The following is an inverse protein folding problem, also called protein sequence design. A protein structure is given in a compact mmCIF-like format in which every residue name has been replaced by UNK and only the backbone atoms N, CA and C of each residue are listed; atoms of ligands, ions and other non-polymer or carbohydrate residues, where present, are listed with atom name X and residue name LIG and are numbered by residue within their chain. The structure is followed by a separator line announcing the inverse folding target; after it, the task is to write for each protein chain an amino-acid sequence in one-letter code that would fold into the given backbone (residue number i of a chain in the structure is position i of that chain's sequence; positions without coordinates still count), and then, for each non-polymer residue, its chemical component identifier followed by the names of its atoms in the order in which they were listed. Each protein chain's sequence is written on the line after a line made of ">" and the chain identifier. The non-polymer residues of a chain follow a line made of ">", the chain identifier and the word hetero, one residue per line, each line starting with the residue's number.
data_IF_536442287113
#
_entry.id   IF_536442287113
#
_cell.length_a   1.000
_cell.length_b   1.000
_cell.length_c   1.000
_cell.angle_alpha   90.00
_cell.angle_beta   90.00
_cell.angle_gamma   90.00
#
_symmetry.space_group_name_H-M   'P 1'
#
loop_
_entity.id
_entity.type
_entity.pdbx_description
1 polymer ?
#
# COMPACT_ATOMS: atom_id res chain seq x y z
N UNK A 1 -30.66 55.91 -73.49
CA UNK A 1 -29.06 55.75 -72.93
C UNK A 1 -29.20 54.74 -71.78
N UNK A 2 -29.03 54.00 -71.65
CA UNK A 2 -28.95 53.28 -70.65
C UNK A 2 -27.92 53.57 -69.61
N UNK A 3 -27.71 53.63 -68.34
CA UNK A 3 -27.72 54.38 -67.33
C UNK A 3 -26.00 52.89 -66.61
N UNK A 4 -25.06 52.69 -66.97
CA UNK A 4 -23.95 51.76 -66.17
C UNK A 4 -24.13 52.21 -64.44
N UNK A 5 -24.32 50.81 -64.17
CA UNK A 5 -24.36 50.72 -62.54
C UNK A 5 -22.81 49.93 -62.19
N UNK A 6 -22.11 50.79 -61.57
CA UNK A 6 -20.46 50.42 -61.55
C UNK A 6 -20.44 49.56 -60.62
N UNK A 7 -19.71 48.33 -60.81
CA UNK A 7 -19.46 47.02 -60.15
C UNK A 7 -18.97 46.97 -58.81
N UNK A 8 -18.31 48.49 -58.41
CA UNK A 8 -17.85 48.66 -56.92
C UNK A 8 -18.28 49.20 -56.15
N UNK A 9 -20.25 49.09 -56.01
CA UNK A 9 -20.77 49.48 -54.91
C UNK A 9 -21.05 47.60 -54.12
N UNK A 10 -21.31 47.13 -55.36
CA UNK A 10 -21.45 45.00 -54.71
C UNK A 10 -20.46 45.00 -53.97
N UNK A 11 -19.16 45.00 -53.52
CA UNK A 11 -18.04 45.02 -52.73
C UNK A 11 -18.52 45.39 -51.54
N UNK A 12 -18.53 46.25 -50.78
CA UNK A 12 -18.86 46.59 -49.55
C UNK A 12 -19.94 46.48 -48.34
N UNK A 13 -20.84 45.65 -49.09
CA UNK A 13 -22.00 45.00 -47.75
C UNK A 13 -21.11 43.69 -47.80
N UNK A 14 -20.71 43.15 -48.04
CA UNK A 14 -20.06 41.66 -47.96
C UNK A 14 -19.40 41.63 -46.55
N UNK A 15 -18.78 42.34 -46.36
CA UNK A 15 -17.57 42.39 -44.66
C UNK A 15 -17.83 42.67 -43.52
N UNK A 16 -19.44 42.18 -43.38
CA UNK A 16 -19.50 42.63 -41.59
C UNK A 16 -19.96 41.67 -41.07
N UNK A 17 -20.62 39.92 -41.57
CA UNK A 17 -20.96 39.34 -40.91
C UNK A 17 -20.70 37.96 -41.60
N UNK A 18 -19.17 37.93 -40.68
CA UNK A 18 -18.26 36.74 -40.55
C UNK A 18 -17.28 36.96 -39.61
N UNK A 19 -17.90 37.34 -38.54
CA UNK A 19 -17.19 36.95 -37.01
C UNK A 19 -17.59 36.73 -36.20
N UNK A 20 -18.60 35.68 -35.98
CA UNK A 20 -19.33 34.60 -35.45
C UNK A 20 -18.53 34.15 -34.76
N UNK A 21 -17.10 34.44 -33.63
CA UNK A 21 -16.30 33.21 -33.12
C UNK A 21 -16.76 31.83 -33.08
N UNK A 22 -16.53 31.21 -33.68
CA UNK A 22 -16.92 29.82 -33.36
C UNK A 22 -16.26 29.24 -31.91
N UNK A 23 -16.69 29.79 -30.94
CA UNK A 23 -16.41 29.01 -29.34
C UNK A 23 -16.03 27.76 -29.55
N UNK A 24 -15.19 26.88 -29.98
CA UNK A 24 -15.12 25.88 -29.85
C UNK A 24 -15.99 25.10 -28.44
N UNK A 25 -17.15 24.46 -28.81
CA UNK A 25 -17.67 23.77 -27.64
C UNK A 25 -16.69 23.67 -26.46
N UNK A 26 -16.43 24.09 -25.33
CA UNK A 26 -16.10 23.40 -24.05
C UNK A 26 -16.55 21.62 -23.92
N UNK A 27 -15.97 20.76 -25.27
CA UNK A 27 -15.52 19.97 -24.85
C UNK A 27 -15.84 19.41 -22.96
N UNK A 28 -16.92 18.70 -22.82
CA UNK A 28 -17.65 18.35 -21.41
C UNK A 28 -16.28 17.38 -20.80
N UNK A 29 -14.77 17.37 -20.93
CA UNK A 29 -13.87 17.07 -20.57
C UNK A 29 -14.46 15.88 -19.01
N UNK A 30 -14.80 14.40 -19.44
CA UNK A 30 -15.10 13.53 -18.64
C UNK A 30 -14.17 13.70 -17.44
N UNK A 31 -14.54 13.01 -15.64
CA UNK A 31 -13.70 13.40 -15.02
C UNK A 31 -12.56 12.39 -15.18
N UNK A 32 -10.85 12.70 -14.74
CA UNK A 32 -9.75 12.23 -14.95
C UNK A 32 -10.29 10.66 -14.27
N UNK A 33 -9.88 10.05 -14.53
CA UNK A 33 -9.56 8.64 -14.80
C UNK A 33 -8.54 8.32 -13.58
N UNK A 34 -8.68 7.24 -12.69
CA UNK A 34 -7.53 7.38 -11.43
C UNK A 34 -7.60 5.32 -11.67
N UNK A 35 -6.88 4.75 -12.13
CA UNK A 35 -6.63 3.66 -12.17
C UNK A 35 -5.85 3.65 -11.07
N UNK A 36 -6.78 2.45 -10.09
CA UNK A 36 -5.69 2.14 -8.87
C UNK A 36 -5.27 0.59 -8.68
N UNK A 37 -4.00 0.04 -8.73
CA UNK A 37 -3.48 -1.36 -8.13
C UNK A 37 -3.32 -1.77 -7.45
N UNK A 38 -3.42 -3.09 -6.82
CA UNK A 38 -3.29 -3.39 -5.75
C UNK A 38 -3.10 -4.98 -5.87
N UNK A 39 -2.28 -5.73 -4.75
CA UNK A 39 -1.45 -6.97 -4.97
C UNK A 39 -2.60 -7.65 -4.13
N UNK A 40 -3.63 -7.55 -2.99
CA UNK A 40 -4.67 -8.04 -2.77
C UNK A 40 -6.20 -7.95 -3.55
N UNK A 41 -7.07 -9.11 -3.44
CA UNK A 41 -7.90 -8.92 -4.34
C UNK A 41 -9.72 -8.59 -3.49
N UNK A 42 -10.28 -8.13 -3.99
CA UNK A 42 -11.58 -7.52 -3.91
C UNK A 42 -12.20 -8.09 -2.91
N UNK A 43 -11.93 -9.68 -2.33
CA UNK A 43 -12.77 -10.01 -0.60
C UNK A 43 -12.03 -9.30 0.01
N UNK A 44 -11.08 -9.07 -0.08
CA UNK A 44 -10.08 -8.18 1.38
C UNK A 44 -10.69 -6.86 1.44
N UNK A 45 -11.11 -7.08 2.85
CA UNK A 45 -11.50 -5.80 3.67
C UNK A 45 -11.33 -4.15 2.95
N UNK A 46 -9.87 -4.32 2.73
CA UNK A 46 -9.40 -3.26 2.60
C UNK A 46 -10.08 -2.47 1.55
N UNK A 47 -10.53 -3.08 0.24
CA UNK A 47 -11.62 -3.08 -0.98
C UNK A 47 -12.77 -2.41 -0.80
N UNK A 48 -13.22 -2.91 0.63
CA UNK A 48 -14.61 -1.92 0.79
C UNK A 48 -14.36 0.14 1.54
N UNK A 49 -12.71 -0.29 1.97
CA UNK A 49 -12.44 1.23 2.51
C UNK A 49 -11.97 1.74 1.08
N UNK A 50 -11.22 1.18 -0.04
CA UNK A 50 -11.62 2.10 -1.56
C UNK A 50 -12.71 2.57 -2.14
N UNK A 51 -13.81 1.49 -1.93
CA UNK A 51 -14.66 1.60 -2.64
C UNK A 51 -15.71 2.70 -2.05
N UNK A 52 -15.40 2.98 -0.50
CA UNK A 52 -16.08 4.02 0.57
C UNK A 52 -15.37 5.08 -0.14
N UNK A 53 -13.72 5.36 -0.16
CA UNK A 53 -13.02 6.18 -0.65
C UNK A 53 -13.69 7.14 -2.14
N UNK A 54 -13.64 6.15 -2.66
CA UNK A 54 -14.21 6.35 -4.30
C UNK A 54 -15.62 7.05 -4.00
N UNK A 55 -16.55 6.21 -3.37
CA UNK A 55 -17.56 6.97 -3.52
C UNK A 55 -17.94 8.27 -3.09
N UNK A 56 -16.80 8.68 -2.05
CA UNK A 56 -16.65 10.08 -1.84
C UNK A 56 -16.22 10.88 -2.52
N UNK A 57 -15.16 10.37 -3.75
CA UNK A 57 -14.67 11.18 -4.91
C UNK A 57 -15.26 10.93 -6.02
N UNK A 58 -16.46 10.44 -6.19
CA UNK A 58 -17.29 10.50 -7.55
C UNK A 58 -17.23 11.58 -8.41
N UNK A 59 -17.44 13.26 -7.75
CA UNK A 59 -17.34 14.14 -8.48
C UNK A 59 -16.31 14.43 -8.84
N UNK A 60 -15.15 14.39 -8.11
CA UNK A 60 -13.69 14.90 -8.79
C UNK A 60 -12.96 13.87 -9.63
N UNK A 61 -13.36 12.73 -9.86
CA UNK A 61 -12.36 11.46 -10.59
C UNK A 61 -13.44 9.97 -11.18
N UNK A 62 -12.93 9.80 -11.76
CA UNK A 62 -13.81 7.92 -11.84
C UNK A 62 -12.49 7.05 -11.47
N UNK A 63 -12.79 6.25 -10.59
CA UNK A 63 -12.18 5.46 -9.54
C UNK A 63 -12.18 4.24 -10.35
N UNK A 64 -10.63 3.41 -11.26
CA UNK A 64 -10.96 2.20 -11.91
C UNK A 64 -9.91 1.25 -10.95
N UNK A 65 -10.77 0.62 -10.56
CA UNK A 65 -9.84 -0.54 -9.70
C UNK A 65 -9.37 -1.71 -10.13
N UNK A 66 -7.79 -2.05 -9.85
CA UNK A 66 -7.94 -3.09 -10.19
C UNK A 66 -7.10 -4.07 -9.26
N UNK A 67 -7.70 -5.10 -8.96
CA UNK A 67 -7.77 -5.72 -7.64
C UNK A 67 -6.48 -7.03 -7.73
N UNK A 68 -5.60 -7.47 -6.96
CA UNK A 68 -5.02 -8.79 -7.55
C UNK A 68 -3.97 -9.36 -8.57
N UNK A 69 -3.12 -7.91 -8.13
CA UNK A 69 -2.12 -7.60 -9.59
C UNK A 69 -2.66 -7.71 -11.21
N UNK A 70 -3.99 -7.55 -11.23
CA UNK A 70 -4.79 -7.74 -12.43
C UNK A 70 -4.34 -6.79 -13.65
N UNK A 71 -3.34 -5.33 -12.92
CA UNK A 71 -2.95 -4.33 -13.93
C UNK A 71 -1.92 -4.75 -13.78
N UNK A 72 -1.17 -4.77 -12.85
CA UNK A 72 0.46 -4.94 -12.80
C UNK A 72 1.01 -5.86 -11.81
N UNK A 73 2.08 -6.36 -11.50
CA UNK A 73 2.98 -7.31 -11.06
C UNK A 73 3.15 -6.81 -9.25
N UNK A 74 2.58 -7.76 -8.48
CA UNK A 74 3.49 -7.04 -7.33
C UNK A 74 4.85 -6.87 -6.86
N UNK A 75 5.32 -5.46 -6.45
CA UNK A 75 5.69 -4.95 -6.72
C UNK A 75 6.37 -3.96 -7.41
N UNK A 76 5.68 -3.20 -8.49
CA UNK A 76 5.93 -2.90 -9.78
C UNK A 76 5.41 -1.61 -9.99
N UNK A 77 4.53 -1.90 -9.26
CA UNK A 77 2.96 -0.70 -9.21
C UNK A 77 4.03 1.03 -9.07
N UNK A 78 5.14 0.57 -8.01
CA UNK A 78 6.22 2.09 -8.22
C UNK A 78 6.45 2.80 -8.85
N UNK A 79 7.20 2.11 -10.58
CA UNK A 79 7.37 2.11 -11.42
C UNK A 79 6.33 2.91 -12.34
N UNK A 80 5.63 2.18 -12.04
CA UNK A 80 3.84 2.45 -13.04
C UNK A 80 3.54 3.71 -12.74
N UNK A 81 3.68 4.09 -11.11
CA UNK A 81 3.48 5.17 -11.13
C UNK A 81 4.09 6.36 -11.28
N UNK A 82 5.51 6.12 -11.11
CA UNK A 82 6.35 6.71 -11.71
C UNK A 82 6.46 7.56 -13.72
N UNK A 83 6.65 6.27 -14.09
CA UNK A 83 6.07 6.69 -15.44
C UNK A 83 4.73 7.43 -15.51
N UNK A 84 3.65 7.73 -14.95
CA UNK A 84 2.49 7.80 -15.05
C UNK A 84 1.60 7.20 -16.17
N UNK A 85 2.23 5.57 -16.06
CA UNK A 85 1.32 4.65 -16.41
C UNK A 85 0.02 4.43 -15.39
N UNK A 86 -0.05 4.54 -14.01
CA UNK A 86 -0.52 4.55 -13.11
C UNK A 86 -0.87 5.51 -12.38
N UNK A 87 -2.35 5.94 -11.63
CA UNK A 87 -2.40 6.97 -11.38
C UNK A 87 -2.39 6.75 -9.37
N UNK A 88 -2.98 6.07 -9.09
CA UNK A 88 -3.10 5.31 -7.82
C UNK A 88 -2.89 3.68 -7.39
N UNK A 89 -2.32 3.75 -6.30
CA UNK A 89 -1.53 2.44 -5.71
C UNK A 89 -2.03 2.05 -4.70
N UNK A 90 -1.84 0.78 -3.78
CA UNK A 90 -1.93 0.22 -2.28
C UNK A 90 -0.48 -0.26 -2.72
N UNK A 91 0.98 0.58 -2.44
CA UNK A 91 1.90 0.37 -2.41
C UNK A 91 2.05 -0.12 -0.77
N UNK A 92 3.36 -0.93 -0.43
CA UNK A 92 4.33 -1.62 0.61
C UNK A 92 5.36 -0.52 0.70
N UNK A 93 5.75 -0.34 1.76
CA UNK A 93 6.77 0.62 2.43
C UNK A 93 8.15 0.13 1.71
N UNK A 94 8.01 -0.88 1.98
CA UNK A 94 9.08 -1.56 1.05
C UNK A 94 9.29 -1.65 -0.22
N UNK A 95 8.62 -1.13 -1.27
CA UNK A 95 8.65 -1.20 -2.39
C UNK A 95 9.46 0.82 -2.75
N UNK A 96 8.63 1.40 -1.91
CA UNK A 96 9.89 2.74 -1.83
C UNK A 96 10.87 2.60 -1.38
N UNK A 97 11.54 1.57 -0.32
CA UNK A 97 12.94 1.86 0.28
C UNK A 97 13.80 1.30 -0.94
N UNK A 98 13.66 0.44 -1.59
CA UNK A 98 14.12 0.02 -2.93
C UNK A 98 15.29 1.43 -3.57
N UNK A 99 14.18 2.56 -4.03
CA UNK A 99 14.66 3.82 -4.28
C UNK A 99 14.85 4.81 -3.26
N UNK A 100 14.61 4.57 -1.69
CA UNK A 100 15.07 5.70 -1.09
C UNK A 100 15.40 4.86 0.49
N UNK A 101 16.49 4.16 0.59
CA UNK A 101 16.84 3.51 1.76
C UNK A 101 16.73 3.48 2.77
N UNK A 102 16.70 5.46 3.16
CA UNK A 102 15.98 5.66 4.40
C UNK A 102 14.43 4.88 4.59
N UNK A 103 14.03 4.89 3.69
CA UNK A 103 12.55 4.25 4.47
C UNK A 103 12.81 2.83 4.94
N UNK A 104 13.94 2.28 4.73
CA UNK A 104 14.10 0.82 5.68
C UNK A 104 13.91 0.57 6.95
N UNK A 105 13.75 1.97 7.83
CA UNK A 105 13.85 2.42 8.62
C UNK A 105 11.90 1.68 9.21
N UNK A 106 11.23 2.65 8.09
CA UNK A 106 9.59 2.27 8.81
C UNK A 106 9.24 0.80 7.85
N UNK A 107 10.35 0.25 7.24
CA UNK A 107 9.85 -0.84 7.01
C UNK A 107 10.16 -2.28 7.99
N UNK A 108 10.96 -1.87 9.36
CA UNK A 108 11.83 -2.39 10.10
C UNK A 108 10.70 -3.28 11.32
N UNK A 109 11.22 -4.83 11.43
CA UNK A 109 10.32 -5.23 12.35
C UNK A 109 10.04 -4.89 13.90
N UNK A 110 8.79 -4.56 14.13
CA UNK A 110 8.81 -4.24 15.57
C UNK A 110 9.22 -2.62 15.40
N UNK A 111 9.14 -1.79 14.55
CA UNK A 111 9.43 -0.41 14.60
C UNK A 111 8.31 0.39 15.29
N UNK A 112 6.90 -0.16 14.80
CA UNK A 112 5.76 0.34 15.95
C UNK A 112 4.96 -0.69 16.46
N UNK A 113 4.60 -0.25 17.28
CA UNK A 113 4.00 -0.86 18.90
C UNK A 113 2.52 -1.19 18.57
N UNK A 114 1.65 -0.70 17.63
CA UNK A 114 -0.08 -0.69 17.32
C UNK A 114 -0.17 0.25 16.35
N UNK A 115 -1.37 0.23 15.75
CA UNK A 115 -1.80 1.00 14.83
C UNK A 115 -1.73 2.47 14.96
N UNK A 116 -2.28 3.22 16.72
CA UNK A 116 -2.20 3.92 16.81
C UNK A 116 -0.73 4.95 17.07
N UNK A 117 0.90 4.20 17.55
CA UNK A 117 1.62 4.43 17.08
C UNK A 117 1.73 4.45 15.32
N UNK A 118 1.28 3.73 14.86
CA UNK A 118 2.31 4.06 13.47
C UNK A 118 1.17 5.65 12.90
N UNK A 119 -0.05 5.55 12.98
CA UNK A 119 -0.82 6.55 12.77
C UNK A 119 -0.25 7.87 13.00
N UNK A 120 0.13 7.77 14.81
CA UNK A 120 0.85 9.04 14.79
C UNK A 120 2.55 9.16 14.35
N UNK A 121 2.70 8.52 14.19
CA UNK A 121 4.46 7.94 13.28
C UNK A 121 4.08 9.21 12.26
N UNK A 122 2.90 8.86 11.20
CA UNK A 122 2.71 9.20 9.88
C UNK A 122 2.40 11.05 9.82
N UNK A 123 1.81 11.10 10.71
CA UNK A 123 0.92 12.69 11.34
C UNK A 123 2.47 13.30 12.11
N UNK A 124 3.50 12.92 12.35
CA UNK A 124 4.39 13.66 13.08
C UNK A 124 5.46 14.18 12.10
N UNK A 125 6.27 14.98 12.52
CA UNK A 125 7.25 15.90 11.92
C UNK A 125 8.28 14.99 10.95
N UNK A 126 8.41 13.59 12.06
CA UNK A 126 9.72 12.09 11.42
C UNK A 126 9.12 11.79 10.29
N UNK A 127 7.66 11.23 10.27
CA UNK A 127 6.60 11.09 9.24
C UNK A 127 6.67 11.86 8.33
N UNK A 128 6.79 12.97 7.77
CA UNK A 128 6.28 14.28 7.50
C UNK A 128 7.61 14.31 6.65
N UNK A 129 8.46 14.04 7.45
CA UNK A 129 10.04 13.86 6.50
C UNK A 129 10.11 12.56 5.62
N UNK A 130 9.63 11.53 5.81
CA UNK A 130 9.48 10.24 5.13
C UNK A 130 8.40 10.77 3.59
N UNK A 131 7.29 11.16 3.66
CA UNK A 131 6.38 11.53 3.09
C UNK A 131 7.24 12.50 2.01
N UNK A 132 7.69 13.87 2.61
CA UNK A 132 8.51 14.09 1.79
C UNK A 132 9.71 13.88 0.75
N UNK A 133 10.38 12.89 1.50
CA UNK A 133 11.53 12.00 0.61
C UNK A 133 11.10 11.40 -0.22
N UNK A 134 9.84 10.62 -0.37
CA UNK A 134 8.78 9.51 -1.13
C UNK A 134 8.01 10.94 -2.46
N UNK A 135 8.04 12.02 -2.00
CA UNK A 135 7.35 13.15 -3.11
C UNK A 135 8.70 13.15 -4.39
N UNK A 136 9.67 13.80 -3.56
CA UNK A 136 10.95 14.31 -3.86
C UNK A 136 11.88 13.61 -4.93
N UNK A 137 12.00 12.37 -4.29
CA UNK A 137 12.80 11.49 -4.69
C UNK A 137 12.43 10.38 -5.45
N UNK A 138 11.41 10.07 -5.12
CA UNK A 138 10.04 8.86 -6.24
C UNK A 138 9.23 9.77 -7.04
N UNK A 139 9.07 10.84 -6.73
CA UNK A 139 7.54 11.26 -7.73
C UNK A 139 6.43 10.33 -7.22
N UNK A 140 5.80 10.22 -6.25
CA UNK A 140 4.90 9.66 -5.46
C UNK A 140 4.06 10.67 -4.64
N UNK A 141 2.84 10.98 -4.07
CA UNK A 141 2.44 11.64 -3.17
C UNK A 141 1.69 10.32 -2.30
N UNK A 142 2.06 10.32 -1.02
CA UNK A 142 1.62 9.19 0.38
C UNK A 142 0.74 9.98 0.74
N UNK A 143 -0.99 9.65 0.82
CA UNK A 143 -2.10 9.70 1.39
C UNK A 143 -2.01 9.40 2.87
N UNK A 144 -2.37 8.01 3.01
CA UNK A 144 -2.10 7.52 4.39
C UNK A 144 -1.58 6.42 4.65
N UNK A 145 -1.82 5.70 5.38
CA UNK A 145 -1.13 4.60 5.98
C UNK A 145 -2.54 3.56 5.91
N UNK A 146 -2.53 2.62 5.39
CA UNK A 146 -3.51 1.69 5.38
C UNK A 146 -3.14 0.34 6.57
N UNK A 147 -3.26 0.40 7.73
CA UNK A 147 -3.55 -0.73 8.71
C UNK A 147 -3.70 -2.22 7.97
N UNK A 148 -3.86 -2.92 7.94
CA UNK A 148 -4.18 -4.57 7.52
C UNK A 148 -3.88 -5.87 8.31
N UNK A 149 -3.47 -5.30 9.88
CA UNK A 149 -3.25 -6.44 11.07
C UNK A 149 -1.92 -6.79 11.59
N UNK A 150 -1.48 -7.33 12.40
CA UNK A 150 -0.46 -7.43 12.99
C UNK A 150 0.06 -8.70 12.25
N UNK A 151 1.42 -8.68 11.32
CA UNK A 151 1.39 -9.64 11.05
C UNK A 151 2.57 -10.99 11.79
N UNK A 152 2.08 -12.30 11.37
CA UNK A 152 2.42 -13.66 12.19
C UNK A 152 2.85 -14.39 11.59
N UNK A 153 3.66 -15.41 11.75
CA UNK A 153 4.39 -16.71 11.36
C UNK A 153 3.48 -17.33 11.26
N UNK A 154 2.89 -18.11 10.14
CA UNK A 154 2.24 -19.62 9.95
C UNK A 154 2.66 -20.47 9.06
N UNK A 155 2.76 -21.60 9.82
CA UNK A 155 3.62 -23.08 9.53
C UNK A 155 3.06 -24.07 8.77
N UNK A 156 3.41 -25.05 8.37
CA UNK A 156 2.44 -26.08 7.78
C UNK A 156 3.62 -27.26 8.96
N UNK A 157 4.80 -27.31 8.94
CA UNK A 157 5.03 -28.22 9.78
C UNK A 157 5.13 -27.94 11.68
N UNK A 158 4.73 -28.79 12.08
CA UNK A 158 4.70 -28.89 13.33
C UNK A 158 6.30 -28.83 14.21
N UNK A 159 6.45 -27.85 14.29
CA UNK A 159 7.67 -27.50 14.94
C UNK A 159 7.72 -26.48 16.14
N UNK A 160 7.51 -26.51 17.37
CA UNK A 160 7.46 -25.80 18.31
C UNK A 160 8.64 -24.26 17.79
N UNK A 161 7.58 -23.12 17.69
CA UNK A 161 8.51 -21.93 17.87
C UNK A 161 9.02 -21.26 18.90
N UNK A 162 10.08 -20.93 19.10
CA UNK A 162 10.25 -20.15 20.93
C UNK A 162 10.99 -18.55 20.96
N UNK A 163 11.96 -19.13 19.68
CA UNK A 163 13.01 -17.98 19.50
C UNK A 163 13.49 -18.17 18.04
N UNK A 164 14.01 -17.00 17.44
CA UNK A 164 14.38 -16.73 16.10
C UNK A 164 15.37 -18.36 15.47
N UNK A 165 16.01 -18.69 16.59
CA UNK A 165 16.95 -19.99 15.53
C UNK A 165 15.79 -20.85 16.14
N UNK A 166 15.09 -21.32 16.25
CA UNK A 166 13.83 -22.36 15.98
C UNK A 166 12.83 -22.25 14.27
N UNK A 167 13.12 -20.99 13.80
CA UNK A 167 12.95 -20.80 12.45
C UNK A 167 13.89 -21.32 11.46
N UNK A 168 15.33 -21.31 12.12
CA UNK A 168 16.57 -21.84 11.04
C UNK A 168 15.70 -22.77 10.11
N UNK A 169 15.96 -22.88 8.93
CA UNK A 169 16.08 -24.00 7.91
C UNK A 169 14.35 -23.43 7.17
N UNK A 170 13.37 -23.20 7.63
CA UNK A 170 12.35 -22.83 7.12
C UNK A 170 12.03 -21.90 5.94
N UNK A 171 11.38 -22.63 5.14
CA UNK A 171 11.04 -21.63 3.72
C UNK A 171 9.89 -20.88 3.86
N UNK A 172 10.27 -20.06 4.64
CA UNK A 172 9.31 -18.83 4.78
C UNK A 172 8.92 -18.04 3.76
N UNK A 173 7.38 -17.99 2.81
CA UNK A 173 7.23 -17.53 2.27
C UNK A 173 7.29 -15.58 2.07
N UNK A 174 7.74 -14.75 1.69
CA UNK A 174 7.88 -13.27 1.95
C UNK A 174 7.49 -12.86 0.13
N UNK A 175 6.97 -11.70 0.42
CA UNK A 175 6.70 -10.71 -0.89
C UNK A 175 7.61 -10.72 -1.53
N UNK A 176 8.22 -10.32 -2.79
CA UNK A 176 8.87 -10.23 -3.66
C UNK A 176 9.62 -8.97 -3.65
N UNK A 177 11.15 -8.73 -3.53
CA UNK A 177 11.46 -7.79 -3.12
C UNK A 177 12.64 -8.16 -1.90
N UNK A 178 13.86 -7.13 -1.93
CA UNK A 178 15.14 -7.33 -0.81
C UNK A 178 14.44 -7.26 0.51
N UNK A 179 14.02 -6.34 0.66
CA UNK A 179 13.68 -5.42 1.96
C UNK A 179 12.67 -6.43 2.72
N UNK A 180 11.38 -7.04 1.84
CA UNK A 180 10.89 -7.85 2.37
C UNK A 180 11.52 -9.54 2.58
N UNK A 181 12.69 -10.32 1.49
CA UNK A 181 13.92 -11.21 2.04
C UNK A 181 14.45 -11.04 2.95
N UNK A 182 15.06 -9.29 3.04
CA UNK A 182 15.45 -9.00 4.97
C UNK A 182 14.88 -9.34 6.08
N UNK A 183 13.53 -8.80 5.82
CA UNK A 183 12.42 -9.32 6.87
C UNK A 183 12.35 -10.53 7.10
N UNK A 184 12.28 -11.27 6.56
CA UNK A 184 12.42 -12.80 7.09
C UNK A 184 13.61 -13.21 7.43
N UNK A 185 14.74 -12.98 6.81
CA UNK A 185 16.05 -12.92 7.59
C UNK A 185 16.01 -12.26 8.43
N UNK A 186 15.78 -11.25 9.24
CA UNK A 186 15.56 -10.66 10.06
C UNK A 186 14.80 -11.31 11.55
N UNK A 187 14.29 -12.40 11.08
CA UNK A 187 13.51 -12.93 12.29
C UNK A 187 13.82 -14.66 12.29
N UNK A 188 14.77 -14.96 11.36
CA UNK A 188 15.43 -16.20 11.57
C UNK A 188 15.00 -17.23 10.70
N UNK A 189 14.38 -17.12 9.21
CA UNK A 189 14.03 -17.83 8.09
C UNK A 189 14.80 -17.76 7.36
N UNK A 190 14.76 -19.08 6.08
CA UNK A 190 14.65 -18.73 4.69
C UNK A 190 13.71 -17.58 4.35
N UNK A 191 13.82 -16.89 3.68
CA UNK A 191 12.78 -16.24 2.91
C UNK A 191 12.93 -16.67 1.39
N UNK A 192 11.87 -17.14 1.17
CA UNK A 192 11.20 -17.31 -0.41
C UNK A 192 9.96 -16.63 -1.08
N UNK A 193 10.44 -15.74 -2.00
CA UNK A 193 10.21 -14.93 -2.47
C UNK A 193 8.72 -15.44 -3.58
N UNK A 194 7.44 -15.15 -2.95
CA UNK A 194 6.16 -15.65 -3.82
C UNK A 194 5.27 -14.40 -4.05
N UNK A 195 4.45 -14.22 -5.45
CA UNK A 195 3.67 -13.54 -5.32
C UNK A 195 2.37 -13.90 -4.28
N UNK A 196 1.25 -12.78 -3.71
CA UNK A 196 0.91 -13.14 -3.08
C UNK A 196 -0.76 -13.67 -3.61
N UNK A 197 -0.71 -14.06 -4.47
CA UNK A 197 -2.01 -15.11 -4.72
C UNK A 197 -1.66 -16.28 -5.17
N UNK A 198 0.05 -16.85 -5.43
CA UNK A 198 0.64 -18.13 -5.58
C UNK A 198 1.05 -18.60 -4.12
N UNK A 199 0.43 -17.93 -3.11
CA UNK A 199 1.08 -18.32 -1.61
C UNK A 199 0.42 -19.78 -1.30
N UNK A 200 -1.26 -19.91 -1.90
CA UNK A 200 -2.39 -21.15 -1.23
C UNK A 200 -1.59 -22.32 -1.98
N UNK A 201 -1.30 -22.34 -3.21
CA UNK A 201 -0.20 -23.34 -3.80
C UNK A 201 1.05 -24.19 -3.85
N UNK A 202 1.65 -22.35 -3.13
CA UNK A 202 2.71 -22.96 -2.89
C UNK A 202 3.07 -23.52 -1.84
N UNK A 203 2.19 -23.26 -0.61
CA UNK A 203 2.06 -24.16 0.53
C UNK A 203 1.31 -24.78 0.83
N UNK A 204 0.46 -25.50 0.08
CA UNK A 204 -0.15 -26.81 -0.50
C UNK A 204 0.73 -28.01 -1.33
N UNK A 205 0.93 -27.65 -2.36
CA UNK A 205 2.50 -28.31 -2.77
C UNK A 205 3.88 -28.52 -2.29
N UNK A 206 3.79 -27.44 -1.09
CA UNK A 206 5.09 -27.61 -0.38
C UNK A 206 6.53 -26.76 -0.59
N UNK A 207 6.12 -26.23 -1.44
CA UNK A 207 7.57 -25.02 -2.15
C UNK A 207 7.39 -24.58 -0.93
N UNK A 208 6.57 -23.72 -0.15
CA UNK A 208 7.41 -23.14 1.15
C UNK A 208 6.50 -24.11 2.58
N UNK A 209 7.29 -23.54 3.39
CA UNK A 209 7.26 -24.33 4.62
C UNK A 209 5.95 -23.80 5.39
N UNK A 210 5.68 -22.33 5.39
CA UNK A 210 5.17 -21.38 5.71
C UNK A 210 5.29 -20.12 5.05
N UNK A 211 4.03 -18.97 5.56
CA UNK A 211 4.09 -17.57 5.60
C UNK A 211 3.92 -16.77 6.43
N UNK A 212 4.14 -15.74 6.38
CA UNK A 212 3.23 -14.42 7.34
C UNK A 212 2.53 -13.63 6.87
N UNK A 213 1.32 -13.28 7.77
CA UNK A 213 0.51 -12.65 7.04
C UNK A 213 -0.59 -12.35 9.14
N UNK A 214 -1.14 -10.98 8.80
CA UNK A 214 -2.52 -11.18 9.57
C UNK A 214 -3.43 -12.15 9.57
N UNK A 215 -3.79 -12.76 10.67
CA UNK A 215 -4.74 -13.62 10.67
C UNK A 215 -6.01 -13.34 10.21
N UNK A 216 -6.49 -12.55 9.91
CA UNK A 216 -7.60 -12.33 9.33
C UNK A 216 -7.28 -12.56 7.99
N UNK A 217 -6.41 -12.16 7.54
CA UNK A 217 -5.98 -12.57 5.65
C UNK A 217 -5.49 -14.10 6.28
N UNK A 218 -4.91 -14.38 6.62
CA UNK A 218 -4.24 -16.08 6.20
C UNK A 218 -5.73 -16.91 6.89
N UNK A 219 -6.69 -16.52 7.13
CA UNK A 219 -7.95 -17.26 7.42
C UNK A 219 -8.62 -16.86 5.75
N UNK A 220 -8.97 -15.25 5.34
CA UNK A 220 -9.70 -14.99 4.49
C UNK A 220 -8.87 -15.85 2.92
N UNK A 221 -7.88 -16.16 3.43
CA UNK A 221 -6.75 -16.68 2.08
C UNK A 221 -6.97 -18.15 1.79
N UNK A 222 -7.63 -18.62 3.08
CA UNK A 222 -7.41 -20.57 3.42
C UNK A 222 -6.39 -20.79 3.73
N UNK A 223 -5.15 -19.78 3.94
CA UNK A 223 -3.83 -20.58 4.50
C UNK A 223 -4.20 -21.31 5.52
N UNK A 224 -4.86 -21.47 6.49
CA UNK A 224 -5.26 -22.36 7.69
C UNK A 224 -5.84 -23.62 7.35
N UNK A 225 -5.96 -24.03 6.12
CA UNK A 225 -6.21 -25.12 5.59
C UNK A 225 -5.46 -25.95 4.94
N UNK A 226 -3.88 -25.18 4.92
CA UNK A 226 -3.07 -25.65 4.51
C UNK A 226 -1.37 -25.80 5.08
N UNK A 227 -1.81 -25.52 6.88
CA UNK A 227 -0.95 -24.87 7.49
C UNK A 227 -1.28 -25.72 8.65
N UNK A 228 -0.58 -25.77 10.09
CA UNK A 228 -0.96 -26.61 11.17
C UNK A 228 -0.98 -25.82 12.45
N UNK A 229 -0.17 -24.60 12.14
CA UNK A 229 0.34 -23.56 13.60
C UNK A 229 0.40 -21.98 13.20
N UNK A 230 0.27 -21.39 13.83
CA UNK A 230 0.30 -19.39 14.05
C UNK A 230 1.04 -19.66 15.31
N UNK A 231 2.11 -18.73 14.63
CA UNK A 231 2.74 -18.34 15.82
C UNK A 231 2.77 -16.98 15.62
N UNK A 232 2.16 -16.37 17.14
CA UNK A 232 1.79 -15.09 17.43
C UNK A 232 3.50 -13.90 17.57
N UNK A 233 4.50 -14.15 16.74
CA UNK A 233 5.31 -13.51 16.57
C UNK A 233 5.09 -11.73 16.88
N UNK A 234 4.35 -11.41 16.15
CA UNK A 234 3.77 -9.82 16.05
C UNK A 234 4.98 -8.81 15.59
N UNK A 235 5.71 -9.48 14.28
CA UNK A 235 7.02 -8.53 14.10
C UNK A 235 7.04 -8.00 12.90
N UNK A 236 5.74 -7.35 12.91
CA UNK A 236 5.03 -6.83 11.96
C UNK A 236 4.02 -5.72 12.19
N UNK A 237 3.79 -4.73 12.64
CA UNK A 237 2.58 -3.99 12.32
C UNK A 237 2.22 -3.38 11.19
N UNK A 238 0.98 -4.79 10.14
CA UNK A 238 1.39 -4.25 8.75
C UNK A 238 0.69 -3.34 8.16
N UNK A 239 1.15 -2.49 7.78
CA UNK A 239 0.28 -1.71 6.20
C UNK A 239 0.94 -1.88 5.32
N UNK A 240 0.12 -1.00 4.38
CA UNK A 240 -0.02 -0.34 2.80
C UNK A 240 0.08 1.03 3.06
N UNK A 241 0.86 1.93 1.82
CA UNK A 241 0.39 3.12 1.32
C UNK A 241 -0.85 3.45 0.48
N UNK A 242 -1.90 4.13 1.11
CA UNK A 242 -2.60 4.49 -0.51
C UNK A 242 -1.47 5.89 -0.60
N UNK A 243 -1.19 5.90 -2.26
CA UNK A 243 -0.52 6.45 -2.77
C UNK A 243 -1.15 6.75 -4.08
N UNK A 244 -0.53 8.25 -4.72
CA UNK A 244 -0.76 8.54 -5.49
C UNK A 244 0.12 9.25 -7.01
N UNK A 245 0.30 8.98 -7.53
CA UNK A 245 1.38 9.53 -8.69
C UNK A 245 1.73 11.23 -8.44
N UNK A 246 2.55 11.70 -8.27
CA UNK A 246 3.05 12.77 -8.80
C UNK A 246 1.98 13.81 -9.39
N UNK A 247 2.16 13.18 -10.94
CA UNK A 247 1.73 13.94 -12.07
C UNK A 247 0.04 13.63 -11.69
N UNK A 248 -0.40 12.97 -11.57
CA UNK A 248 -1.99 12.83 -11.32
C UNK A 248 -2.25 14.02 -10.14
N UNK A 249 -1.60 13.96 -8.99
CA UNK A 249 -2.01 14.83 -7.65
C UNK A 249 -1.64 16.02 -8.52
N UNK A 250 -0.56 16.27 -8.77
CA UNK A 250 -0.91 18.07 -9.72
C UNK A 250 -1.24 18.30 -10.51
N UNK A 251 -2.35 17.62 -10.80
CA UNK A 251 -3.53 17.66 -12.36
C UNK A 251 -4.75 17.50 -11.30
N UNK A 252 -4.52 17.33 -9.78
CA UNK A 252 -6.32 17.94 -9.21
C UNK A 252 -5.84 19.43 -8.58
N UNK A 253 -6.93 19.88 -8.40
CA UNK A 253 -6.70 21.08 -7.86
C UNK A 253 -6.83 21.25 -5.86
N UNK A 254 -5.95 22.32 -5.73
CA UNK A 254 -5.63 22.03 -3.87
C UNK A 254 -7.02 21.63 -2.97
N UNK A 255 -8.21 22.33 -3.95
CA UNK A 255 -9.40 21.89 -3.15
C UNK A 255 -9.90 20.07 -3.18
N UNK A 256 -8.91 19.89 -4.66
CA UNK A 256 -9.35 18.55 -4.94
C UNK A 256 -8.75 17.64 -4.10
N UNK A 257 -7.35 17.83 -3.68
CA UNK A 257 -6.19 17.51 -3.00
C UNK A 257 -6.84 17.17 -1.31
N UNK A 258 -7.36 18.11 -0.99
CA UNK A 258 -7.70 18.44 0.61
C UNK A 258 -8.58 17.58 0.82
N UNK A 259 -9.80 17.20 -0.36
CA UNK A 259 -10.68 16.44 0.01
C UNK A 259 -10.45 15.21 -0.45
N UNK A 260 -9.42 14.49 -1.05
CA UNK A 260 -8.76 13.24 -1.48
C UNK A 260 -8.38 13.06 0.46
N UNK A 261 -7.40 13.85 0.42
CA UNK A 261 -6.88 12.93 2.11
C UNK A 261 -7.96 12.88 2.80
N UNK A 262 -9.00 14.15 2.94
CA UNK A 262 -10.28 13.79 4.07
C UNK A 262 -10.80 12.45 3.78
N UNK A 263 -11.32 12.27 2.56
CA UNK A 263 -11.74 10.83 2.03
C UNK A 263 -11.08 10.29 2.46
N UNK A 264 -10.20 10.34 2.34
CA UNK A 264 -8.91 8.74 2.66
C UNK A 264 -8.92 8.94 4.05
N UNK A 265 -8.66 9.22 5.03
CA UNK A 265 -8.41 9.57 6.51
C UNK A 265 -9.66 8.72 6.78
N UNK A 266 -11.27 9.22 6.68
CA UNK A 266 -12.19 8.95 7.21
C UNK A 266 -12.62 7.44 6.41
N UNK A 267 -12.84 7.10 5.44
CA UNK A 267 -12.74 5.84 4.60
C UNK A 267 -11.73 4.63 5.16
N UNK A 268 -10.27 4.86 5.49
CA UNK A 268 -9.20 4.12 5.82
C UNK A 268 -9.72 4.26 7.94
N UNK A 269 -9.81 5.49 8.19
CA UNK A 269 -9.94 5.44 9.87
C UNK A 269 -11.20 4.39 10.04
N UNK A 270 -11.90 4.52 9.53
CA UNK A 270 -13.71 4.01 9.61
C UNK A 270 -13.36 2.36 9.44
N UNK A 271 -12.45 2.15 8.50
CA UNK A 271 -11.85 0.49 8.09
C UNK A 271 -11.15 -0.18 9.18
N UNK A 272 -10.30 0.55 9.79
CA UNK A 272 -9.57 0.56 10.69
C UNK A 272 -10.20 0.09 12.12
N UNK A 273 -10.73 0.80 12.52
CA UNK A 273 -11.27 0.72 13.77
C UNK A 273 -12.31 -0.89 13.70
N UNK A 274 -12.74 -1.01 12.37
CA UNK A 274 -13.81 -2.22 12.07
C UNK A 274 -12.95 -3.62 12.21
N UNK A 275 -11.68 -3.37 11.47
CA UNK A 275 -10.34 -4.51 11.75
C UNK A 275 -10.38 -4.69 12.81
N UNK A 276 -9.57 -3.94 13.62
CA UNK A 276 -8.87 -4.40 14.70
C UNK A 276 -10.05 -4.90 16.06
N UNK A 277 -11.38 -4.82 15.60
CA UNK A 277 -12.42 -5.85 15.95
C UNK A 277 -12.09 -7.21 15.87
N UNK A 278 -11.77 -7.20 14.19
CA UNK A 278 -12.23 -8.83 14.13
C UNK A 278 -10.86 -9.71 14.14
N UNK A 279 -9.84 -8.80 14.22
CA UNK A 279 -8.39 -9.09 15.11
C UNK A 279 -8.63 -9.85 16.47
N UNK A 280 -9.56 -9.41 17.25
CA UNK A 280 -9.20 -9.93 18.87
C UNK A 280 -10.20 -10.83 18.42
N UNK A 281 -10.83 -11.06 17.59
CA UNK A 281 -11.96 -12.86 17.86
C UNK A 281 -11.28 -13.67 17.01
N UNK A 282 -10.34 -13.42 16.28
CA UNK A 282 -9.82 -14.70 15.06
C UNK A 282 -8.93 -15.24 15.79
N UNK A 283 -8.02 -15.62 16.74
CA UNK A 283 -7.45 -16.16 17.73
C UNK A 283 -8.13 -17.29 18.30
N UNK A 284 -9.50 -16.84 18.38
CA UNK A 284 -10.40 -18.07 19.55
C UNK A 284 -10.84 -18.62 18.38
N UNK A 285 -11.24 -17.97 17.06
CA UNK A 285 -11.92 -18.82 16.50
C UNK A 285 -10.99 -19.78 15.64
N UNK A 286 -9.58 -19.37 15.55
CA UNK A 286 -8.18 -20.69 15.08
C UNK A 286 -8.18 -21.71 16.02
N UNK A 287 -8.33 -21.50 17.44
CA UNK A 287 -8.18 -22.65 18.21
C UNK A 287 -9.53 -23.27 18.34
N UNK A 288 -10.48 -23.08 18.46
CA UNK A 288 -11.75 -23.21 18.35
C UNK A 288 -11.98 -24.17 17.20
N UNK A 289 -11.37 -24.58 15.61
CA UNK A 289 -10.57 -24.98 14.59
C UNK A 289 -9.51 -26.27 14.87
N UNK A 290 -9.24 -26.09 15.75
CA UNK A 290 -7.83 -27.27 16.17
C UNK A 290 -6.69 -26.45 15.90
N UNK A 291 -6.87 -25.20 15.52
CA UNK A 291 -5.16 -24.77 15.06
C UNK A 291 -4.83 -24.32 16.38
N UNK A 292 -3.03 -24.99 16.34
CA UNK A 292 -1.93 -24.82 17.25
C UNK A 292 -1.58 -22.87 17.17
N UNK A 293 -2.19 -22.76 18.42
CA UNK A 293 -1.61 -20.88 18.01
C UNK A 293 -1.36 -20.58 19.55
N UNK A 294 -0.05 -19.85 19.52
CA UNK A 294 0.57 -19.23 20.69
C UNK A 294 1.46 -18.26 20.36
N UNK A 295 1.82 -17.82 21.63
CA UNK A 295 3.14 -16.65 22.05
C UNK A 295 4.45 -17.23 21.78
N UNK A 296 5.42 -16.98 21.42
CA UNK A 296 7.05 -17.14 21.13
C UNK A 296 7.49 -16.32 22.31
N UNK A 297 8.87 -16.63 22.47
CA UNK A 297 9.13 -15.32 23.26
C UNK A 297 9.74 -14.16 22.12
N UNK A 298 8.41 -13.31 22.10
CA UNK A 298 8.52 -11.93 21.30
C UNK A 298 9.89 -10.90 21.64
N UNK A 299 10.46 -10.91 22.82
CA UNK A 299 11.67 -10.36 23.34
C UNK A 299 12.79 -10.80 22.99
N UNK A 300 13.20 -11.90 22.19
CA UNK A 300 13.91 -12.53 21.72
C UNK A 300 13.73 -12.33 20.49
N UNK A 301 12.73 -12.36 19.87
CA UNK A 301 12.72 -11.75 18.35
C UNK A 301 13.02 -10.70 18.07
N UNK A 302 12.59 -9.83 18.60
CA UNK A 302 12.27 -8.15 18.48
C UNK A 302 14.19 -7.95 18.93
N UNK A 303 14.64 -7.78 19.51
CA UNK A 303 15.92 -7.91 20.16
C UNK A 303 16.99 -8.48 19.17
N UNK A 304 16.40 -9.61 17.98
CA UNK A 304 17.17 -10.13 17.27
C UNK A 304 16.74 -9.09 15.95
N UNK A 305 15.54 -9.26 15.82
CA UNK A 305 15.49 -8.63 14.47
C UNK A 305 16.28 -6.80 14.52
N UNK A 306 15.82 -5.98 15.47
CA UNK A 306 16.24 -4.60 15.58
C UNK A 306 17.63 -4.92 15.87
N UNK A 307 18.36 -5.24 16.20
CA UNK A 307 19.70 -5.42 16.16
C UNK A 307 20.30 -5.81 14.34
N UNK A 308 19.77 -6.72 13.80
CA UNK A 308 19.95 -6.98 12.13
C UNK A 308 19.61 -5.67 11.34
N UNK A 309 18.75 -4.87 11.76
CA UNK A 309 18.07 -3.57 10.79
C UNK A 309 19.08 -2.53 11.13
N UNK A 310 19.73 -2.48 12.72
CA UNK A 310 20.72 -1.28 12.76
C UNK A 310 21.71 -1.73 12.16
N UNK A 311 22.22 -2.91 12.28
CA UNK A 311 23.91 -3.37 11.57
C UNK A 311 23.64 -3.06 9.79
N UNK A 312 22.61 -3.40 9.26
CA UNK A 312 22.36 -3.47 7.48
C UNK A 312 21.97 -1.91 7.26
N UNK A 313 21.07 -1.32 7.66
CA UNK A 313 20.40 -0.11 7.43
C UNK A 313 20.65 1.30 8.04
N UNK A 314 20.74 1.04 9.79
CA UNK A 314 20.67 1.64 10.71
C UNK A 314 21.61 3.60 9.86
N UNK A 315 22.60 3.49 8.98
CA UNK A 315 23.57 4.76 8.07
C UNK A 315 22.83 5.29 7.37
N UNK A 316 21.09 4.77 6.99
CA UNK A 316 20.42 4.92 5.61
C UNK A 316 19.45 5.87 5.93
N UNK A 317 19.84 6.00 7.52
CA UNK A 317 18.31 6.26 8.40
C UNK A 317 18.67 7.70 8.78
N UNK A 318 17.58 8.80 8.63
CA UNK A 318 18.08 10.42 9.14
C UNK A 318 18.30 10.28 10.30
N UNK A 319 19.04 11.33 11.12
CA UNK A 319 19.88 11.10 12.41
C UNK A 319 18.71 10.84 12.87
N UNK A 320 18.67 10.30 14.31
CA UNK A 320 17.68 10.77 15.39
C UNK A 320 15.71 10.39 14.84
N UNK A 321 16.04 9.33 13.58
CA UNK A 321 14.55 9.61 13.26
C UNK A 321 14.17 7.92 13.92
N UNK A 322 14.95 7.19 14.60
CA UNK A 322 14.45 5.67 14.97
C UNK A 322 13.99 6.44 16.58
N UNK A 323 14.51 6.90 17.57
CA UNK A 323 14.31 7.60 18.63
C UNK A 323 13.21 8.61 18.66
N UNK A 324 12.85 9.50 17.59
CA UNK A 324 12.08 10.05 17.29
C UNK A 324 10.72 9.20 17.11
N UNK A 325 10.71 8.88 16.25
CA UNK A 325 9.59 7.32 16.31
C UNK A 325 9.34 6.66 17.74
N UNK A 326 10.57 6.17 18.11
CA UNK A 326 9.85 5.37 19.34
C UNK A 326 9.72 6.34 20.73
N UNK A 327 10.20 7.57 20.61
CA UNK A 327 9.70 8.88 21.54
C UNK A 327 7.54 8.87 21.40
N UNK A 328 7.19 8.59 20.51
CA UNK A 328 5.79 8.87 19.79
C UNK A 328 4.76 7.87 21.04
#
# INVERSE_FOLDING_TARGET
>A
MPSTFSRRHLLQVAGASALAAAVPPLAAQGLPKMRFSSAFNEQDPRADAYKTFAAAMKADFEFQPYWGNTLFKQGTELVALQRGNLEMANLAPQDIAKQVPAWSLLTSAYLFRDVAHLKKTFNSDVGQEFIRMAREQVGIEVITPVYFGARHVNLKPDRTIRTPADLSGIKLRMPPGEFWQFLGESIGVNPTPVAFAEVYTALQTGAIDGQDNPLVLSKLMKFDEVTTQFVLTGHVVGYDLLTVSSKAWGGLKPDQQARVRAAADKAIGDYTAAFEGKERDIVAALKAEGKKVYTPDVAAFRTFAQKRYVEKYGREWPSGALERINAL
#
